data_IF_055091711659
#
_entry.id   IF_055091711659
#
_cell.length_a   1.000
_cell.length_b   1.000
_cell.length_c   1.000
_cell.angle_alpha   90.00
_cell.angle_beta   90.00
_cell.angle_gamma   90.00
#
_symmetry.space_group_name_H-M   'P 1'
#
loop_
_entity.id
_entity.type
_entity.pdbx_description
1 polymer ?
#
# COMPACT_ATOMS: atom_id res chain seq x y z
N UNK A 1 5.88 25.21 14.26
CA UNK A 1 4.97 25.75 13.67
C UNK A 1 3.77 24.03 13.58
N UNK A 2 2.90 24.48 13.74
CA UNK A 2 1.69 23.37 13.89
C UNK A 2 1.22 23.20 13.40
N UNK A 3 1.87 22.28 12.43
CA UNK A 3 0.68 21.71 11.16
C UNK A 3 -0.45 21.14 11.21
N UNK A 4 -0.41 20.84 12.40
CA UNK A 4 -1.67 19.73 12.73
C UNK A 4 -2.90 20.85 13.16
N UNK A 5 -2.68 21.98 13.32
CA UNK A 5 -4.39 23.02 13.11
C UNK A 5 -4.79 23.56 11.81
N UNK A 6 -3.62 23.63 11.14
CA UNK A 6 -3.65 24.43 9.85
C UNK A 6 -4.03 22.99 8.71
N UNK A 7 -4.12 22.35 8.77
CA UNK A 7 -4.96 21.14 7.77
C UNK A 7 -6.05 20.79 7.99
N UNK A 8 -7.06 20.49 6.94
CA UNK A 8 -8.20 19.96 6.89
C UNK A 8 -8.18 18.30 6.84
N UNK A 9 -6.82 17.83 5.98
CA UNK A 9 -6.33 16.37 5.82
C UNK A 9 -4.81 15.96 6.17
N UNK A 10 -4.81 14.71 6.85
CA UNK A 10 -3.57 14.35 7.00
C UNK A 10 -3.46 13.04 6.29
N UNK A 11 -2.69 12.86 5.50
CA UNK A 11 -2.04 11.28 4.47
C UNK A 11 -1.04 10.72 5.29
N UNK A 12 -0.71 9.66 5.96
CA UNK A 12 0.67 9.60 6.51
C UNK A 12 0.79 8.14 5.40
N UNK A 13 2.21 8.56 4.85
CA UNK A 13 2.59 7.51 3.70
C UNK A 13 4.08 7.56 4.36
N UNK A 14 4.84 6.33 5.25
CA UNK A 14 5.99 5.92 5.80
C UNK A 14 6.10 4.56 6.08
N UNK A 15 6.83 4.44 6.88
CA UNK A 15 6.92 2.40 6.58
C UNK A 15 5.45 1.78 7.46
N UNK A 16 5.38 0.72 7.28
CA UNK A 16 4.20 0.20 7.65
C UNK A 16 4.41 0.00 9.00
N UNK A 17 5.48 -0.55 9.49
CA UNK A 17 5.93 -0.73 10.83
C UNK A 17 5.37 0.67 11.91
N UNK A 18 5.46 1.47 11.13
CA UNK A 18 5.39 2.83 12.10
C UNK A 18 3.58 3.65 12.05
N UNK A 19 3.23 2.79 11.11
CA UNK A 19 1.82 3.61 10.40
C UNK A 19 0.64 3.79 11.97
N UNK A 20 0.96 2.62 13.34
CA UNK A 20 -0.24 2.69 14.22
C UNK A 20 0.42 3.69 15.36
N UNK A 21 2.06 3.71 15.35
CA UNK A 21 2.77 4.84 16.17
C UNK A 21 2.27 5.72 16.20
N UNK A 22 2.39 5.88 14.53
CA UNK A 22 1.81 7.26 14.19
C UNK A 22 0.58 7.96 14.09
N UNK A 23 -0.67 7.01 14.22
CA UNK A 23 -2.42 6.91 14.53
C UNK A 23 -2.35 7.41 16.10
N UNK A 24 -1.33 6.64 16.82
CA UNK A 24 -1.93 7.22 18.51
C UNK A 24 -0.84 8.28 18.58
N UNK A 25 0.09 9.05 17.85
CA UNK A 25 0.70 10.26 18.26
C UNK A 25 -0.45 11.52 17.62
N UNK A 26 -1.10 11.19 17.02
CA UNK A 26 -1.96 11.99 16.08
C UNK A 26 -3.29 11.93 17.01
N UNK A 27 -3.52 11.20 17.69
CA UNK A 27 -4.90 10.91 18.58
C UNK A 27 -4.21 12.08 20.05
N UNK A 28 -2.99 11.45 20.50
CA UNK A 28 -2.92 12.84 21.27
C UNK A 28 -2.30 13.72 21.20
N UNK A 29 -2.63 14.35 19.95
CA UNK A 29 -2.53 15.40 19.72
C UNK A 29 -3.99 16.21 19.44
N UNK A 30 -4.75 15.30 19.33
CA UNK A 30 -5.85 15.73 19.77
C UNK A 30 -6.37 15.93 20.77
N UNK A 31 -5.75 15.62 21.89
CA UNK A 31 -6.42 16.28 23.19
C UNK A 31 -5.73 17.37 23.53
N UNK A 32 -4.84 17.88 22.89
CA UNK A 32 -4.90 19.31 23.34
C UNK A 32 -4.87 20.06 22.21
N UNK A 33 -4.91 20.08 21.18
CA UNK A 33 -5.87 20.82 19.73
C UNK A 33 -7.45 20.87 19.61
N UNK A 34 -8.10 21.89 19.02
CA UNK A 34 -8.83 21.59 18.44
C UNK A 34 -9.57 21.31 17.42
N UNK A 35 -8.78 21.39 16.41
CA UNK A 35 -8.78 20.75 14.85
C UNK A 35 -8.74 19.60 15.11
N UNK A 36 -9.44 18.94 13.98
CA UNK A 36 -9.77 17.07 14.09
C UNK A 36 -9.54 17.10 12.42
N UNK A 37 -8.41 17.10 11.95
CA UNK A 37 -7.92 16.67 10.75
C UNK A 37 -8.53 15.43 10.17
N UNK A 38 -9.11 14.76 9.30
CA UNK A 38 -9.33 13.75 8.49
C UNK A 38 -7.95 12.78 8.37
N UNK A 39 -7.73 11.60 9.23
CA UNK A 39 -6.31 11.59 9.14
C UNK A 39 -6.56 10.08 8.55
N UNK A 40 -5.80 9.39 7.32
CA UNK A 40 -6.08 8.98 6.04
C UNK A 40 -4.66 8.09 6.01
N UNK A 41 -4.56 6.97 6.63
CA UNK A 41 -3.41 6.32 6.28
C UNK A 41 -2.96 5.29 5.08
N UNK A 42 -2.20 5.65 4.47
CA UNK A 42 -1.85 4.95 3.00
C UNK A 42 -0.83 3.36 2.96
N UNK A 43 -0.43 3.44 4.41
CA UNK A 43 0.92 2.65 4.41
C UNK A 43 0.41 1.24 4.10
N UNK A 44 0.82 -0.24 3.65
CA UNK A 44 0.72 -1.03 3.40
C UNK A 44 1.07 -1.59 4.81
N UNK A 45 -0.59 -2.02 5.21
CA UNK A 45 -0.80 -2.80 6.33
C UNK A 45 -1.95 -4.08 6.24
N UNK A 46 -2.02 -4.93 7.23
CA UNK A 46 -3.33 -5.63 8.00
C UNK A 46 -4.26 -4.72 8.14
N UNK A 47 -5.22 -5.21 7.22
CA UNK A 47 -6.88 -5.23 7.72
C UNK A 47 -7.21 -5.09 8.84
N UNK A 48 -6.90 -5.16 9.83
CA UNK A 48 -6.84 -5.85 11.74
C UNK A 48 -5.87 -4.84 11.72
N UNK A 49 -5.22 -3.90 11.24
CA UNK A 49 -3.88 -2.97 12.01
C UNK A 49 -5.35 -1.61 11.82
N UNK A 50 -5.68 -1.27 10.55
CA UNK A 50 -6.31 -0.40 10.21
C UNK A 50 -7.71 -0.25 10.88
N UNK A 51 -8.41 -1.78 11.21
CA UNK A 51 -9.22 -1.05 12.22
C UNK A 51 -8.80 -1.05 13.68
N UNK A 52 -7.55 -1.81 14.08
CA UNK A 52 -6.92 -0.72 15.34
C UNK A 52 -7.35 1.23 15.48
N UNK A 53 -6.51 0.87 13.82
CA UNK A 53 -6.24 2.55 14.08
C UNK A 53 -7.62 3.27 14.05
N UNK A 54 -8.91 3.24 13.04
CA UNK A 54 -9.93 3.47 13.26
C UNK A 54 -10.58 3.48 14.83
N UNK A 55 -10.14 2.29 15.16
CA UNK A 55 -11.33 2.83 16.70
C UNK A 55 -9.86 3.47 17.56
N UNK A 56 -9.13 3.59 17.61
CA UNK A 56 -8.43 4.89 18.41
C UNK A 56 -8.71 5.94 17.75
N UNK A 57 -8.52 6.45 16.91
CA UNK A 57 -8.58 7.48 15.96
C UNK A 57 -10.30 8.05 16.66
N UNK A 58 -11.00 7.05 16.57
CA UNK A 58 -12.64 7.28 16.85
C UNK A 58 -13.00 7.50 18.45
N UNK A 59 -12.11 7.13 19.56
CA UNK A 59 -11.89 7.61 20.51
C UNK A 59 -11.55 8.75 21.13
N UNK A 60 -10.14 9.13 20.26
CA UNK A 60 -9.92 10.71 20.49
C UNK A 60 -10.58 11.44 19.01
N UNK A 61 -11.67 11.45 19.31
CA UNK A 61 -13.04 11.89 17.92
C UNK A 61 -11.96 12.25 17.09
N UNK A 62 -11.26 12.10 16.70
CA UNK A 62 -10.31 12.25 15.11
C UNK A 62 -11.30 11.14 13.37
N UNK A 63 -11.60 11.35 12.56
CA UNK A 63 -12.20 10.45 12.05
C UNK A 63 -10.74 10.06 11.11
N UNK A 64 -11.06 8.75 10.39
CA UNK A 64 -10.19 7.80 10.03
C UNK A 64 -10.56 7.11 9.18
N UNK A 65 -9.52 7.17 7.70
CA UNK A 65 -9.80 6.67 6.43
C UNK A 65 -8.48 5.69 6.07
N UNK A 66 -9.21 3.98 6.17
CA UNK A 66 -8.28 3.10 5.69
C UNK A 66 -7.58 3.28 4.25
N UNK A 67 -6.42 3.63 4.03
CA UNK A 67 -5.92 3.27 2.64
C UNK A 67 -4.59 2.75 2.12
N UNK A 68 -4.90 2.32 0.81
CA UNK A 68 -3.60 1.66 -0.12
C UNK A 68 -2.72 2.37 -1.04
N UNK A 69 -1.67 2.52 -1.38
CA UNK A 69 -1.21 2.85 -2.71
C UNK A 69 -0.69 1.60 -3.51
N UNK A 70 -1.03 1.83 -4.85
CA UNK A 70 -1.24 0.59 -5.62
C UNK A 70 -0.47 0.79 -7.12
N UNK A 71 0.54 1.03 -7.53
CA UNK A 71 1.15 1.34 -8.72
C UNK A 71 2.77 1.31 -7.76
N UNK A 72 3.52 2.39 -9.37
CA UNK A 72 4.40 2.90 -9.35
C UNK A 72 4.72 4.36 -8.87
N UNK A 73 5.34 5.07 -8.46
CA UNK A 73 5.78 6.26 -7.64
C UNK A 73 5.78 7.12 -8.85
N UNK A 74 5.08 8.29 -9.06
CA UNK A 74 4.95 8.92 -10.52
C UNK A 74 6.45 9.36 -11.30
N UNK A 75 6.98 9.14 -12.20
CA UNK A 75 8.06 9.07 -12.80
C UNK A 75 7.60 9.93 -14.11
N UNK A 76 8.86 11.09 -14.07
CA UNK A 76 8.75 12.06 -15.64
C UNK A 76 8.92 11.20 -17.03
N UNK A 77 8.79 10.95 -17.92
CA UNK A 77 7.88 12.52 -18.29
C UNK A 77 6.15 11.82 -17.98
N UNK A 78 5.65 10.82 -17.68
CA UNK A 78 4.30 10.33 -17.57
C UNK A 78 3.59 11.12 -16.10
N UNK A 79 4.30 11.32 -15.55
CA UNK A 79 3.77 11.80 -14.07
C UNK A 79 2.66 11.07 -13.50
N UNK A 80 2.22 9.85 -13.70
CA UNK A 80 0.78 9.00 -13.72
C UNK A 80 0.74 8.79 -12.30
N UNK A 81 -0.43 9.40 -11.45
CA UNK A 81 -0.63 8.91 -9.97
C UNK A 81 -0.39 7.52 -9.95
N UNK A 82 -0.12 7.21 -8.57
CA UNK A 82 -0.25 5.77 -8.35
C UNK A 82 -1.89 5.76 -7.67
N UNK A 83 -2.34 4.67 -7.85
CA UNK A 83 -3.75 4.70 -7.17
C UNK A 83 -3.66 4.46 -5.82
N UNK A 84 -4.77 5.19 -5.22
CA UNK A 84 -4.47 5.49 -3.29
C UNK A 84 -5.97 4.66 -3.54
N UNK A 85 -6.26 4.05 -3.10
CA UNK A 85 -7.73 3.38 -2.54
C UNK A 85 -7.68 3.51 -0.64
N UNK A 86 -9.27 4.16 -1.12
CA UNK A 86 -9.29 4.33 0.59
C UNK A 86 -10.83 3.88 0.86
N UNK A 87 -10.95 3.81 2.02
CA UNK A 87 -12.25 2.93 3.15
C UNK A 87 -12.32 4.10 3.91
N UNK A 88 -13.56 3.90 4.49
CA UNK A 88 -13.88 4.42 5.53
C UNK A 88 -15.10 5.24 5.15
N UNK A 89 -16.29 5.88 6.38
CA UNK A 89 -17.47 6.72 6.16
C UNK A 89 -17.14 7.78 5.33
N UNK A 90 -16.22 8.09 5.13
CA UNK A 90 -15.72 9.62 4.41
C UNK A 90 -15.17 9.69 2.81
N UNK A 91 -14.36 8.39 2.62
CA UNK A 91 -13.41 8.33 2.00
C UNK A 91 -14.24 9.32 0.30
N UNK A 92 -15.61 8.94 -0.10
CA UNK A 92 -15.94 10.02 -1.03
C UNK A 92 -15.88 11.50 -1.04
N UNK A 93 -15.27 11.85 0.11
CA UNK A 93 -14.58 13.67 0.34
C UNK A 93 -13.12 13.57 -0.64
N UNK A 94 -12.71 12.74 -0.83
CA UNK A 94 -10.71 12.40 -1.03
C UNK A 94 -11.01 12.68 -2.48
N UNK A 95 -12.22 11.85 -3.17
CA UNK A 95 -12.34 12.41 -4.48
C UNK A 95 -12.47 14.13 -5.36
N UNK A 96 -12.58 15.07 -4.33
CA UNK A 96 -12.23 15.91 -5.12
C UNK A 96 -10.95 16.11 -5.28
N UNK A 97 -9.75 16.07 -4.54
CA UNK A 97 -8.17 15.76 -4.70
C UNK A 97 -7.71 14.87 -6.33
N UNK A 98 -8.73 14.69 -6.93
CA UNK A 98 -8.39 13.83 -7.74
C UNK A 98 -7.97 15.29 -9.19
N UNK A 99 -8.46 16.36 -8.87
CA UNK A 99 -8.67 17.50 -9.56
C UNK A 99 -7.38 18.05 -9.49
N UNK A 100 -6.74 17.80 -8.44
CA UNK A 100 -5.12 18.02 -8.48
C UNK A 100 -4.06 17.30 -8.59
N UNK A 101 -4.52 16.09 -9.52
CA UNK A 101 -3.94 15.33 -10.60
C UNK A 101 -3.93 13.84 -9.38
N UNK A 102 -4.28 13.43 -8.15
CA UNK A 102 -4.00 12.11 -7.54
C UNK A 102 -4.95 11.53 -7.88
N UNK A 103 -5.30 10.18 -8.16
CA UNK A 103 -5.84 9.10 -8.12
C UNK A 103 -6.72 8.24 -7.09
N UNK A 104 -7.38 8.95 -6.63
CA UNK A 104 -8.25 8.57 -5.28
C UNK A 104 -9.50 7.70 -5.84
N UNK A 105 -9.23 6.48 -5.05
CA UNK A 105 -10.82 5.69 -5.52
C UNK A 105 -11.33 5.04 -4.46
N UNK A 106 -12.76 5.37 -3.60
CA UNK A 106 -13.39 4.94 -2.80
C UNK A 106 -13.35 3.61 -3.02
N UNK A 107 -13.53 2.74 -2.01
CA UNK A 107 -14.33 1.42 -1.79
C UNK A 107 -15.34 1.00 -0.86
N UNK A 108 -15.94 2.51 -0.72
CA UNK A 108 -17.09 2.56 0.16
C UNK A 108 -16.86 2.27 1.81
N UNK A 109 -17.92 2.32 2.74
CA UNK A 109 -17.89 2.67 4.00
C UNK A 109 -17.41 2.43 5.05
N UNK A 110 -16.59 0.38 4.37
CA UNK A 110 -16.31 -0.44 5.62
C UNK A 110 -14.48 -0.22 5.84
N UNK A 111 -14.08 0.30 6.70
CA UNK A 111 -12.61 0.37 6.93
C UNK A 111 -12.28 -0.94 6.97
N UNK A 112 -10.85 -0.73 6.36
CA UNK A 112 -10.19 -2.31 6.29
C UNK A 112 -10.28 -2.63 4.84
N UNK A 113 -11.27 -2.10 3.83
CA UNK A 113 -11.56 -2.25 2.94
C UNK A 113 -10.26 -2.59 1.64
N UNK A 114 -10.00 -0.92 2.02
CA UNK A 114 -8.25 -0.69 1.29
C UNK A 114 -7.11 -1.32 1.34
N UNK A 115 -7.00 -1.36 2.89
CA UNK A 115 -5.90 -2.75 3.64
C UNK A 115 -5.99 -3.89 2.70
N UNK A 116 -7.85 -4.36 2.78
CA UNK A 116 -7.86 -5.83 1.85
C UNK A 116 -7.31 -5.93 0.42
N UNK A 117 -7.73 -4.45 -0.18
CA UNK A 117 -7.31 -4.92 -1.87
C UNK A 117 -5.72 -5.02 -1.71
N UNK A 118 -5.04 -4.05 -1.12
CA UNK A 118 -3.60 -3.95 -1.04
C UNK A 118 -2.99 -5.12 -0.55
N UNK A 119 -3.09 -5.74 0.73
CA UNK A 119 -2.83 -7.05 0.71
C UNK A 119 -3.06 -8.28 -0.11
N UNK A 120 -4.51 -8.55 -0.92
CA UNK A 120 -4.72 -9.07 -1.75
C UNK A 120 -3.80 -9.16 -2.83
N UNK A 121 -3.53 -7.89 -3.83
CA UNK A 121 -2.42 -7.94 -4.56
C UNK A 121 -1.19 -8.00 -4.21
N UNK A 122 -0.79 -7.70 -3.08
CA UNK A 122 0.81 -7.78 -2.92
C UNK A 122 1.12 -9.17 -2.35
N UNK A 123 0.26 -10.45 -1.79
CA UNK A 123 -0.23 -11.92 -1.82
C UNK A 123 0.47 -12.34 -3.39
N UNK A 124 -0.37 -11.67 -4.27
CA UNK A 124 -0.24 -12.08 -5.57
C UNK A 124 0.92 -11.94 -6.16
N UNK A 125 1.70 -10.71 -6.34
CA UNK A 125 2.58 -10.53 -7.03
C UNK A 125 3.92 -10.26 -6.42
N UNK A 126 3.61 -10.40 -4.89
CA UNK A 126 5.23 -11.15 -4.40
C UNK A 126 4.94 -12.58 -3.96
N UNK A 127 3.91 -13.16 -4.04
CA UNK A 127 4.11 -14.91 -4.67
C UNK A 127 4.39 -15.05 -5.33
N UNK A 128 3.96 -14.49 -6.70
CA UNK A 128 4.50 -14.94 -7.89
C UNK A 128 5.92 -14.55 -7.66
N UNK A 129 6.89 -14.05 -7.40
CA UNK A 129 8.27 -13.76 -7.28
C UNK A 129 8.60 -14.51 -6.66
N UNK A 130 8.00 -15.39 -5.47
CA UNK A 130 8.38 -16.06 -4.61
C UNK A 130 8.76 -17.56 -5.46
N UNK A 131 7.67 -18.01 -5.69
CA UNK A 131 7.22 -18.83 -6.82
C UNK A 131 7.83 -19.09 -7.89
N UNK A 132 8.69 -17.66 -8.57
CA UNK A 132 9.64 -17.47 -9.84
C UNK A 132 10.68 -18.00 -9.42
N UNK A 133 11.17 -17.52 -7.99
CA UNK A 133 12.80 -17.90 -7.40
C UNK A 133 13.08 -19.16 -7.39
N UNK A 134 11.66 -19.88 -6.45
CA UNK A 134 11.91 -21.53 -5.81
C UNK A 134 11.80 -22.23 -7.45
N UNK A 135 11.14 -21.55 -8.46
CA UNK A 135 11.26 -22.67 -9.77
C UNK A 135 12.62 -22.59 -10.67
N UNK A 136 13.51 -21.19 -10.36
CA UNK A 136 14.37 -21.42 -10.89
C UNK A 136 15.22 -21.99 -10.16
N UNK A 137 15.54 -21.60 -9.03
CA UNK A 137 16.78 -22.79 -7.72
C UNK A 137 16.59 -24.04 -8.04
N UNK A 138 15.03 -24.65 -8.60
CA UNK A 138 14.63 -26.04 -8.58
C UNK A 138 15.28 -26.27 -10.04
N UNK A 139 14.83 -25.56 -11.32
CA UNK A 139 15.84 -25.92 -12.53
C UNK A 139 17.41 -25.62 -12.39
N UNK A 140 17.73 -24.56 -11.89
CA UNK A 140 19.10 -24.97 -12.04
C UNK A 140 19.97 -26.14 -11.11
N UNK A 141 19.52 -26.52 -9.32
CA UNK A 141 19.97 -27.83 -8.94
C UNK A 141 19.46 -29.09 -9.64
N UNK A 142 18.86 -29.22 -10.71
CA UNK A 142 18.47 -30.05 -12.27
C UNK A 142 19.48 -29.90 -13.01
N UNK A 143 20.15 -28.87 -13.90
CA UNK A 143 20.58 -28.43 -14.57
C UNK A 143 20.22 -28.23 -15.75
N UNK A 144 18.91 -27.69 -15.85
CA UNK A 144 17.40 -27.77 -16.82
C UNK A 144 17.26 -26.47 -17.09
N UNK A 145 17.79 -25.44 -16.67
CA UNK A 145 17.90 -23.95 -16.19
C UNK A 145 17.47 -23.01 -18.21
N UNK A 146 18.12 -23.77 -18.75
CA UNK A 146 17.86 -23.25 -20.05
C UNK A 146 16.46 -23.69 -20.99
N UNK A 147 16.59 -24.88 -20.65
CA UNK A 147 14.87 -25.80 -21.27
C UNK A 147 13.94 -24.96 -20.35
N UNK A 148 14.06 -24.89 -19.44
CA UNK A 148 12.89 -23.75 -18.25
C UNK A 148 12.93 -22.49 -18.81
N UNK A 149 13.59 -21.67 -19.07
CA UNK A 149 13.42 -20.53 -19.84
C UNK A 149 12.85 -20.57 -20.82
N UNK A 150 13.21 -21.64 -22.10
CA UNK A 150 12.93 -21.47 -23.38
C UNK A 150 11.38 -22.11 -23.45
N UNK A 151 10.88 -22.97 -22.64
CA UNK A 151 9.48 -23.50 -22.29
C UNK A 151 9.11 -22.22 -21.55
N UNK A 152 9.31 -21.23 -21.21
CA UNK A 152 8.24 -20.14 -20.21
C UNK A 152 8.51 -19.01 -21.70
N UNK A 153 9.57 -19.03 -22.33
CA UNK A 153 9.28 -18.19 -23.53
C UNK A 153 8.38 -18.13 -24.29
N UNK A 154 7.85 -19.76 -24.86
CA UNK A 154 6.89 -20.44 -25.89
C UNK A 154 5.69 -20.28 -25.09
N UNK A 155 5.28 -20.94 -23.99
CA UNK A 155 4.14 -21.45 -23.56
C UNK A 155 3.69 -19.95 -22.10
N UNK A 156 4.70 -19.45 -21.84
CA UNK A 156 4.53 -18.16 -20.38
C UNK A 156 5.42 -16.69 -20.99
N UNK A 157 4.91 -17.01 -22.02
CA UNK A 157 5.70 -15.18 -22.79
C UNK A 157 5.55 -13.79 -21.58
N UNK A 158 4.04 -13.49 -21.52
CA UNK A 158 3.82 -12.66 -20.57
C UNK A 158 4.13 -12.86 -19.26
N UNK A 159 4.31 -13.86 -19.04
CA UNK A 159 4.57 -13.90 -16.83
C UNK A 159 6.16 -13.85 -16.88
N UNK A 160 6.85 -14.31 -18.17
CA UNK A 160 8.44 -14.26 -17.67
C UNK A 160 8.85 -12.87 -17.99
N UNK A 161 8.40 -11.85 -19.25
CA UNK A 161 8.41 -10.61 -19.20
C UNK A 161 7.60 -9.89 -18.16
N UNK A 162 7.02 -10.31 -16.80
CA UNK A 162 7.03 -9.85 -16.09
C UNK A 162 7.71 -9.63 -14.85
N UNK A 163 8.00 -11.30 -14.71
CA UNK A 163 9.59 -11.47 -13.80
C UNK A 163 10.75 -10.86 -14.11
N UNK A 164 10.93 -10.48 -15.27
CA UNK A 164 12.36 -10.15 -15.55
C UNK A 164 12.33 -8.77 -14.89
N UNK A 165 11.40 -7.89 -15.22
CA UNK A 165 10.83 -6.51 -14.97
C UNK A 165 10.97 -6.84 -13.16
N UNK A 166 10.35 -7.69 -13.00
CA UNK A 166 10.09 -7.53 -11.12
C UNK A 166 11.14 -8.44 -10.22
N UNK A 167 11.58 -9.11 -10.43
CA UNK A 167 12.68 -9.74 -9.67
C UNK A 167 14.04 -8.87 -9.15
N UNK A 168 14.62 -8.38 -10.39
CA UNK A 168 16.23 -7.41 -10.26
C UNK A 168 15.60 -6.33 -9.04
N UNK A 169 13.95 -5.69 -8.96
CA UNK A 169 13.79 -4.87 -8.32
C UNK A 169 13.67 -5.14 -6.93
N UNK A 170 13.34 -6.45 -6.59
CA UNK A 170 12.81 -7.05 -5.38
C UNK A 170 13.60 -7.17 -3.76
N UNK A 171 14.45 -7.80 -4.39
CA UNK A 171 15.40 -8.05 -3.38
C UNK A 171 16.22 -6.88 -2.35
N UNK A 172 16.41 -5.75 -3.25
CA UNK A 172 16.94 -4.33 -2.24
C UNK A 172 15.63 -4.35 -1.85
N UNK A 173 13.95 -4.42 -1.76
CA UNK A 173 12.80 -3.79 -1.22
C UNK A 173 12.54 -5.02 -0.29
N UNK A 174 13.09 -6.29 -0.17
CA UNK A 174 12.30 -6.98 0.84
C UNK A 174 12.19 -7.20 2.48
N UNK A 175 13.70 -6.08 3.00
CA UNK A 175 13.59 -5.84 4.15
C UNK A 175 12.24 -4.85 4.83
N UNK A 176 11.72 -4.51 3.53
CA UNK A 176 10.64 -3.84 3.88
C UNK A 176 8.95 -4.58 4.27
N UNK A 177 8.78 -5.63 3.91
CA UNK A 177 7.79 -6.70 3.92
C UNK A 177 7.71 -7.71 4.92
N UNK A 178 9.03 -7.05 6.01
CA UNK A 178 8.56 -7.63 7.11
C UNK A 178 6.98 -7.03 8.37
N UNK A 179 7.10 -5.55 7.94
CA UNK A 179 5.78 -4.78 8.30
C UNK A 179 4.32 -4.36 7.80
N UNK A 180 4.40 -5.71 6.32
CA UNK A 180 3.22 -5.77 5.50
C UNK A 180 2.47 -7.10 5.72
N UNK A 181 3.60 -8.27 6.68
CA UNK A 181 2.98 -9.37 6.71
C UNK A 181 2.65 -9.86 7.70
#
# INVERSE_FOLDING_TARGET
ENLYDDVDVILSIMRPDEALSFVNKMCDLANFHKARPLLVDLNAVAPSTALKAEKLSRVAGLDFLDGGIIGEPPRAPENRSPRLYVSGTRANELMALNQCGLDFRSLGPSCGSASGIKMAYAALTKGLTAIAINSMVTANIHNVQNEFLDELKLSQKSLLGHLEKGLPSMCPKAYRWVGEM
#
